data_IF_321805893149
#
_entry.id   IF_321805893149
#
_cell.length_a   1.000
_cell.length_b   1.000
_cell.length_c   1.000
_cell.angle_alpha   90.00
_cell.angle_beta   90.00
_cell.angle_gamma   90.00
#
_symmetry.space_group_name_H-M   'P 1'
#
loop_
_entity.id
_entity.type
_entity.pdbx_description
1 polymer ?
#
# COMPACT_ATOMS: atom_id res chain seq x y z
N UNK A 1 -0.03 -5.89 -27.19
CA UNK A 1 1.41 -7.17 -26.74
C UNK A 1 1.47 -6.86 -25.09
N UNK A 2 0.92 -5.76 -24.57
CA UNK A 2 0.85 -5.35 -23.31
C UNK A 2 -0.46 -6.15 -22.28
N UNK A 3 -1.57 -6.57 -23.19
CA UNK A 3 -2.85 -7.53 -22.28
C UNK A 3 -2.10 -8.86 -22.07
N UNK A 4 -1.17 -9.36 -22.40
CA UNK A 4 -0.34 -10.78 -22.03
C UNK A 4 0.95 -10.66 -20.84
N UNK A 5 0.87 -9.37 -20.22
CA UNK A 5 1.77 -9.54 -19.16
C UNK A 5 0.97 -9.65 -18.01
N UNK A 6 0.02 -8.69 -17.69
CA UNK A 6 -1.17 -8.68 -16.28
C UNK A 6 -1.79 -10.00 -16.45
N UNK A 7 -2.17 -10.74 -17.44
CA UNK A 7 -2.23 -12.09 -17.96
C UNK A 7 -1.01 -13.18 -16.85
N UNK A 8 0.17 -12.92 -17.10
CA UNK A 8 0.98 -13.55 -16.84
C UNK A 8 1.23 -13.43 -15.28
N UNK A 9 1.22 -12.65 -14.53
CA UNK A 9 0.95 -12.62 -13.40
C UNK A 9 0.47 -13.01 -12.98
N UNK A 10 -1.13 -13.05 -13.13
CA UNK A 10 -2.10 -12.95 -12.46
C UNK A 10 -2.49 -15.09 -12.77
N UNK A 11 -1.23 -15.54 -13.54
CA UNK A 11 -1.42 -17.20 -13.88
C UNK A 11 -0.33 -17.48 -13.30
N UNK A 12 0.98 -16.76 -12.86
CA UNK A 12 1.38 -17.48 -11.54
C UNK A 12 1.51 -17.09 -10.10
N UNK A 13 0.56 -16.25 -10.31
CA UNK A 13 0.02 -15.97 -8.65
C UNK A 13 -1.63 -16.88 -8.45
N UNK A 14 -2.49 -17.12 -9.64
CA UNK A 14 -3.82 -17.69 -9.24
C UNK A 14 -3.73 -18.95 -9.50
N UNK A 15 -2.83 -19.56 -10.61
CA UNK A 15 -3.00 -20.69 -10.72
C UNK A 15 -2.11 -21.28 -9.84
N UNK A 16 -1.18 -20.94 -9.03
CA UNK A 16 -0.21 -21.66 -7.83
C UNK A 16 -1.05 -22.00 -6.63
N UNK A 17 -2.16 -20.82 -5.99
CA UNK A 17 -2.99 -20.59 -5.30
C UNK A 17 -4.47 -21.62 -5.19
N UNK A 18 -4.66 -21.68 -6.60
CA UNK A 18 -5.40 -23.15 -6.70
C UNK A 18 -5.65 -24.34 -6.76
N UNK A 19 -4.20 -24.64 -7.08
CA UNK A 19 -3.51 -25.99 -7.00
C UNK A 19 -2.90 -26.33 -5.40
N UNK A 20 -2.50 -25.41 -4.44
CA UNK A 20 -2.52 -25.12 -3.31
C UNK A 20 -3.76 -25.28 -2.27
N UNK A 21 -4.55 -24.91 -2.26
CA UNK A 21 -5.70 -24.65 -2.31
C UNK A 21 -6.90 -25.86 -2.23
N UNK A 22 -6.40 -26.99 -3.28
CA UNK A 22 -6.88 -28.42 -2.92
C UNK A 22 -6.54 -29.04 -2.32
N UNK A 23 -4.98 -28.70 -1.51
CA UNK A 23 -3.65 -29.34 -0.81
C UNK A 23 -4.36 -28.51 0.98
N UNK A 24 -4.19 -27.01 0.55
CA UNK A 24 -4.63 -26.08 1.53
C UNK A 24 -5.63 -25.48 2.14
N UNK A 25 -6.91 -26.02 1.45
CA UNK A 25 -8.43 -26.06 2.56
C UNK A 25 -8.39 -26.61 3.63
N UNK A 26 -7.19 -27.00 4.41
CA UNK A 26 -6.86 -26.94 5.97
C UNK A 26 -5.86 -25.73 6.39
N UNK A 27 -5.45 -24.72 5.68
CA UNK A 27 -5.27 -23.58 6.04
C UNK A 27 -5.90 -22.27 5.29
N UNK A 28 -6.67 -22.39 4.90
CA UNK A 28 -7.86 -21.33 4.71
C UNK A 28 -8.86 -21.00 5.89
N UNK A 29 -8.25 -21.96 6.80
CA UNK A 29 -9.04 -21.80 7.61
C UNK A 29 -8.38 -21.16 9.30
N UNK A 30 -7.17 -20.47 9.11
CA UNK A 30 -6.52 -19.94 10.49
C UNK A 30 -7.41 -19.35 11.51
N UNK A 31 -8.90 -19.32 11.37
CA UNK A 31 -9.71 -18.87 12.52
C UNK A 31 -10.42 -20.00 12.62
N UNK A 32 -9.99 -21.20 13.13
CA UNK A 32 -11.08 -22.34 13.40
C UNK A 32 -9.95 -23.62 13.86
N UNK A 33 -9.84 -24.14 15.22
CA UNK A 33 -9.85 -25.11 15.74
C UNK A 33 -9.29 -25.11 17.33
N UNK A 34 -10.48 -26.05 18.17
CA UNK A 34 -9.77 -26.98 18.84
C UNK A 34 -10.56 -27.22 20.35
N UNK A 35 -10.55 -28.52 20.71
CA UNK A 35 -11.12 -29.26 21.28
C UNK A 35 -11.71 -29.13 22.87
N UNK A 36 -13.43 -29.20 23.02
CA UNK A 36 -13.87 -29.30 24.47
C UNK A 36 -13.28 -30.29 25.56
N UNK A 37 -12.50 -29.82 26.82
CA UNK A 37 -12.70 -30.91 27.89
C UNK A 37 -13.89 -29.96 28.90
N UNK A 38 -15.15 -30.66 29.35
CA UNK A 38 -15.95 -30.01 30.35
C UNK A 38 -15.10 -30.00 31.52
N UNK A 39 -15.02 -28.58 32.29
CA UNK A 39 -14.82 -28.26 33.91
C UNK A 39 -16.13 -27.35 34.07
N UNK A 40 -17.05 -28.52 34.64
CA UNK A 40 -17.93 -27.83 35.66
C UNK A 40 -17.16 -27.18 36.91
N UNK A 41 -16.89 -25.77 36.24
CA UNK A 41 -16.96 -24.99 37.94
C UNK A 41 -18.20 -24.35 38.36
N UNK A 42 -18.51 -24.48 39.35
CA UNK A 42 -19.98 -23.91 39.87
C UNK A 42 -19.97 -22.68 40.19
N UNK A 43 -21.13 -22.04 38.88
CA UNK A 43 -21.13 -20.55 39.21
C UNK A 43 -21.92 -20.05 40.32
N UNK A 44 -21.19 -19.53 41.50
CA UNK A 44 -21.60 -18.94 42.71
C UNK A 44 -22.06 -16.97 42.14
N UNK A 45 -23.24 -17.32 41.85
CA UNK A 45 -23.76 -15.81 41.52
C UNK A 45 -23.43 -14.88 42.83
N UNK A 46 -22.49 -14.05 41.82
CA UNK A 46 -21.88 -12.76 42.75
C UNK A 46 -22.91 -11.81 42.35
N UNK A 47 -23.34 -11.42 42.40
CA UNK A 47 -24.38 -9.69 42.59
C UNK A 47 -22.58 -8.90 42.59
N UNK A 48 -22.84 -8.29 41.02
CA UNK A 48 -21.49 -7.26 41.12
C UNK A 48 -22.68 -6.25 41.04
N UNK A 49 -23.02 -5.47 42.09
CA UNK A 49 -22.81 -3.89 42.11
C UNK A 49 -21.85 -3.57 41.13
N UNK A 50 -22.67 -2.46 40.03
CA UNK A 50 -22.22 -2.09 38.65
C UNK A 50 -21.90 -0.37 39.44
N UNK A 51 -21.64 0.24 40.35
CA UNK A 51 -21.29 1.58 40.58
C UNK A 51 -20.35 1.62 41.58
N UNK A 52 -19.10 0.92 40.35
CA UNK A 52 -17.53 1.74 40.64
C UNK A 52 -16.92 2.60 39.42
N UNK A 53 -16.91 3.54 39.75
CA UNK A 53 -16.10 4.38 38.28
C UNK A 53 -14.86 3.55 38.39
N UNK A 54 -14.63 2.56 37.42
CA UNK A 54 -13.69 2.02 36.74
C UNK A 54 -12.70 3.38 36.64
N UNK A 55 -11.47 3.00 36.75
CA UNK A 55 -9.91 4.43 36.63
C UNK A 55 -10.24 4.15 35.05
N UNK A 56 -9.29 5.32 34.56
CA UNK A 56 -9.93 5.48 33.39
C UNK A 56 -8.32 4.79 32.46
N UNK A 57 -8.70 3.35 32.75
CA UNK A 57 -7.98 2.40 31.92
C UNK A 57 -7.98 1.27 32.04
N UNK A 58 -9.51 0.83 31.98
CA UNK A 58 -10.00 -0.58 31.74
C UNK A 58 -9.69 -1.10 30.08
N UNK A 59 -9.57 -2.37 30.19
CA UNK A 59 -9.53 -2.98 28.72
C UNK A 59 -10.18 -2.65 27.21
N UNK A 60 -11.16 -2.43 28.00
CA UNK A 60 -12.57 -1.69 26.88
C UNK A 60 -12.32 -0.32 26.23
N UNK A 61 -11.09 0.30 27.51
CA UNK A 61 -10.55 1.36 26.77
C UNK A 61 -9.50 1.49 25.75
N UNK A 62 -8.85 0.98 26.42
CA UNK A 62 -7.33 0.38 25.44
C UNK A 62 -7.62 -0.23 24.09
N UNK A 63 -8.63 -0.96 23.73
CA UNK A 63 -8.84 -1.80 22.71
C UNK A 63 -9.46 -0.33 21.68
N UNK A 64 -10.08 0.06 21.66
CA UNK A 64 -10.67 1.21 21.48
C UNK A 64 -9.86 1.62 19.98
N UNK A 65 -10.06 1.55 18.74
CA UNK A 65 -9.59 1.69 17.68
C UNK A 65 -9.30 0.62 16.13
N UNK A 66 -8.86 0.64 15.01
CA UNK A 66 -8.62 -0.03 14.56
C UNK A 66 -7.46 -0.57 14.71
N UNK A 67 -7.31 -2.14 14.37
CA UNK A 67 -5.88 -3.23 14.77
C UNK A 67 -5.91 -3.75 13.72
N UNK A 68 -4.65 -3.99 12.77
CA UNK A 68 -4.46 -4.53 11.95
C UNK A 68 -3.60 -5.88 12.35
N UNK A 69 -3.52 -7.35 11.65
CA UNK A 69 -3.25 -8.14 12.02
C UNK A 69 -1.33 -8.37 11.36
N UNK A 70 -0.54 -8.35 12.05
CA UNK A 70 0.90 -8.51 11.48
C UNK A 70 1.70 -10.24 11.71
N UNK A 71 1.25 -10.84 12.71
CA UNK A 71 1.64 -12.58 12.99
C UNK A 71 0.62 -13.11 13.72
N UNK A 72 0.59 -14.67 12.93
CA UNK A 72 -0.02 -15.62 13.88
C UNK A 72 1.40 -16.54 14.69
N UNK A 73 1.18 -17.04 15.64
CA UNK A 73 2.46 -17.54 16.51
C UNK A 73 3.53 -17.20 15.96
N UNK A 74 4.12 -16.03 16.38
CA UNK A 74 5.29 -15.45 15.56
C UNK A 74 5.74 -15.37 13.97
N UNK A 75 4.78 -15.62 12.91
CA UNK A 75 5.09 -15.71 11.50
C UNK A 75 4.55 -14.83 11.35
N UNK A 76 5.02 -13.84 10.60
CA UNK A 76 4.33 -12.81 9.60
C UNK A 76 3.45 -13.06 8.74
N UNK A 77 2.18 -12.42 8.65
CA UNK A 77 1.08 -12.72 8.21
C UNK A 77 1.49 -12.37 6.40
N UNK A 78 0.78 -13.05 5.20
CA UNK A 78 1.05 -12.82 3.94
C UNK A 78 -0.14 -11.46 3.49
N UNK A 79 -0.36 -10.72 2.80
CA UNK A 79 -1.58 -9.64 2.65
C UNK A 79 -2.83 -10.62 2.94
N UNK A 80 -2.83 -11.59 1.79
CA UNK A 80 -3.76 -12.36 1.81
C UNK A 80 -4.72 -13.01 2.80
N UNK A 81 -3.92 -13.00 4.29
CA UNK A 81 -4.07 -13.46 5.35
C UNK A 81 -4.27 -12.59 6.45
N UNK A 82 -4.32 -10.87 6.84
CA UNK A 82 -4.61 -9.61 7.24
C UNK A 82 -5.87 -9.84 7.26
N UNK A 83 -6.22 -9.44 8.26
CA UNK A 83 -7.56 -8.72 8.75
C UNK A 83 -7.41 -7.86 9.83
N UNK A 84 -8.60 -6.85 10.19
CA UNK A 84 -8.72 -5.23 11.04
C UNK A 84 -10.07 -5.74 11.68
N UNK A 85 -9.59 -6.21 13.07
CA UNK A 85 -10.42 -5.45 14.04
C UNK A 85 -10.53 -4.10 14.15
N UNK A 86 -12.04 -3.47 14.25
CA UNK A 86 -11.96 -2.03 14.82
C UNK A 86 -13.27 -2.07 16.19
N UNK A 87 -12.92 -1.33 16.94
CA UNK A 87 -13.60 -1.59 18.38
C UNK A 87 -13.93 0.29 18.59
N UNK A 88 -15.65 0.29 18.61
CA UNK A 88 -15.82 1.61 19.03
C UNK A 88 -16.57 1.36 20.32
N UNK A 89 -16.85 2.93 20.48
CA UNK A 89 -17.82 3.09 21.93
C UNK A 89 -19.08 3.27 21.62
N UNK A 90 -19.95 2.43 21.68
CA UNK A 90 -21.47 2.91 21.51
C UNK A 90 -21.98 2.89 22.98
N UNK A 91 -22.23 3.92 23.62
CA UNK A 91 -22.63 4.56 24.82
C UNK A 91 -21.80 4.20 25.99
N UNK A 92 -22.35 2.90 26.72
CA UNK A 92 -21.30 1.87 27.63
C UNK A 92 -20.91 0.58 26.93
N UNK A 93 -21.21 0.56 25.76
CA UNK A 93 -21.16 -0.73 25.40
C UNK A 93 -19.35 -0.35 24.37
N UNK A 94 -19.12 -1.42 24.36
CA UNK A 94 -17.79 -1.21 23.24
C UNK A 94 -18.41 -2.84 22.04
N UNK A 95 -18.50 -1.98 21.03
CA UNK A 95 -18.95 -2.71 19.54
C UNK A 95 -18.08 -3.04 18.41
N UNK A 96 -17.77 -4.25 18.18
CA UNK A 96 -16.57 -4.71 16.88
C UNK A 96 -17.20 -4.61 15.51
N UNK A 97 -16.15 -4.42 14.67
CA UNK A 97 -16.24 -4.87 13.36
C UNK A 97 -14.75 -5.57 12.84
N UNK A 98 -15.40 -6.44 12.00
CA UNK A 98 -13.85 -7.02 11.63
C UNK A 98 -14.04 -7.34 10.02
N UNK A 99 -12.96 -6.67 9.33
CA UNK A 99 -12.85 -6.93 8.04
C UNK A 99 -11.64 -8.24 7.42
N UNK A 100 -11.22 -8.62 6.72
CA UNK A 100 -10.71 -9.73 6.06
C UNK A 100 -10.57 -9.37 4.32
N UNK A 101 -9.38 -9.78 3.70
CA UNK A 101 -9.54 -9.73 2.27
C UNK A 101 -10.13 -11.29 2.06
N UNK A 102 -11.26 -11.62 1.35
CA UNK A 102 -11.41 -12.25 1.32
C UNK A 102 -11.45 -12.95 -0.69
N UNK A 103 -10.58 -13.85 -0.81
CA UNK A 103 -10.20 -14.46 -1.82
C UNK A 103 -11.53 -15.31 -2.57
N UNK A 104 -11.57 -14.89 -4.10
CA UNK A 104 -12.89 -15.68 -4.46
C UNK A 104 -14.09 -15.88 -3.95
N UNK A 105 -14.97 -15.06 -3.32
CA UNK A 105 -16.01 -15.49 -2.73
C UNK A 105 -17.01 -14.53 -3.05
N UNK A 106 -18.80 -14.70 -4.15
CA UNK A 106 -19.14 -13.99 -4.53
C UNK A 106 -19.92 -12.89 -3.37
N UNK A 107 -19.51 -13.24 -2.16
CA UNK A 107 -20.03 -12.60 -1.14
C UNK A 107 -18.88 -11.60 -0.24
N UNK A 108 -18.75 -10.61 -1.28
CA UNK A 108 -17.70 -9.49 -0.76
C UNK A 108 -18.73 -8.79 0.07
N UNK A 109 -17.50 -8.62 1.10
CA UNK A 109 -17.90 -7.97 2.76
C UNK A 109 -16.71 -7.55 2.72
N UNK A 110 -16.92 -6.24 2.68
CA UNK A 110 -15.59 -5.49 3.24
C UNK A 110 -15.74 -5.50 5.21
N UNK A 111 -16.59 -5.52 5.40
CA UNK A 111 -16.64 -5.48 7.39
C UNK A 111 -17.75 -5.98 7.87
N UNK A 112 -17.62 -7.04 8.59
CA UNK A 112 -19.00 -7.66 9.53
C UNK A 112 -18.77 -7.17 11.17
N UNK A 113 -19.78 -6.79 11.60
CA UNK A 113 -20.31 -6.19 13.02
C UNK A 113 -20.40 -7.35 13.77
N UNK A 114 -19.19 -7.43 14.95
CA UNK A 114 -19.14 -8.39 16.09
C UNK A 114 -19.60 -7.89 17.54
N UNK A 115 -20.54 -8.77 18.23
CA UNK A 115 -20.79 -8.52 19.41
C UNK A 115 -19.50 -8.34 20.48
N UNK A 116 -18.84 -7.48 21.02
CA UNK A 116 -18.29 -7.22 22.16
C UNK A 116 -18.21 -7.34 23.59
N UNK A 117 -17.81 -8.78 24.19
CA UNK A 117 -17.63 -9.19 25.91
C UNK A 117 -16.57 -8.81 26.57
N UNK A 118 -16.25 -7.63 27.15
CA UNK A 118 -15.06 -7.65 28.11
C UNK A 118 -15.36 -8.26 29.39
N UNK A 119 -14.80 -9.89 29.53
CA UNK A 119 -14.66 -10.77 30.51
C UNK A 119 -14.06 -10.04 31.90
N UNK A 120 -12.82 -9.91 31.39
CA UNK A 120 -12.04 -9.42 32.31
C UNK A 120 -11.24 -8.31 32.25
N UNK A 121 -10.10 -7.66 32.98
CA UNK A 121 -8.40 -6.95 32.22
C UNK A 121 -7.68 -7.50 31.43
N UNK A 122 -7.74 -9.08 31.06
CA UNK A 122 -7.18 -9.52 29.77
C UNK A 122 -7.73 -10.25 28.79
N UNK A 123 -9.34 -10.24 29.41
CA UNK A 123 -9.80 -11.51 28.58
C UNK A 123 -11.67 -11.05 27.57
N UNK A 124 -11.59 -10.90 26.22
CA UNK A 124 -12.74 -10.29 25.93
C UNK A 124 -13.09 -11.70 25.08
N UNK A 125 -14.39 -11.57 24.78
CA UNK A 125 -14.97 -12.67 23.64
C UNK A 125 -16.05 -12.09 22.63
N UNK A 126 -15.56 -12.37 21.60
CA UNK A 126 -16.41 -11.63 20.59
C UNK A 126 -17.23 -12.89 19.47
N UNK A 127 -18.54 -12.21 19.57
CA UNK A 127 -19.58 -12.98 18.91
C UNK A 127 -20.27 -12.60 17.49
N UNK A 128 -20.38 -13.43 16.31
CA UNK A 128 -20.83 -12.91 15.54
C UNK A 128 -22.04 -14.39 15.10
N UNK A 129 -23.37 -13.59 13.71
CA UNK A 129 -23.25 -15.38 13.00
C UNK A 129 -23.25 -15.05 11.85
N UNK A 130 -22.84 -16.10 11.06
CA UNK A 130 -22.47 -15.87 9.70
C UNK A 130 -23.99 -16.13 9.12
N UNK A 131 -24.48 -15.70 7.46
CA UNK A 131 -25.51 -15.87 6.86
C UNK A 131 -25.84 -17.10 6.76
N UNK A 132 -25.06 -17.98 7.13
CA UNK A 132 -25.73 -19.65 6.83
C UNK A 132 -25.74 -19.95 8.00
N UNK A 133 -26.21 -19.45 9.44
CA UNK A 133 -26.77 -19.29 10.57
C UNK A 133 -25.78 -20.33 11.52
N UNK A 134 -24.76 -19.95 11.34
CA UNK A 134 -22.88 -20.25 11.78
C UNK A 134 -22.82 -19.54 12.91
N UNK A 135 -23.04 -19.39 13.95
CA UNK A 135 -22.20 -19.00 15.05
C UNK A 135 -20.86 -18.79 15.39
N UNK A 136 -20.13 -18.21 15.69
CA UNK A 136 -19.00 -17.57 15.56
C UNK A 136 -18.81 -17.28 16.82
N UNK A 137 -18.30 -18.08 17.72
CA UNK A 137 -17.11 -17.26 19.12
C UNK A 137 -15.62 -17.19 19.16
N UNK A 138 -15.35 -16.10 19.39
CA UNK A 138 -13.72 -15.73 19.39
C UNK A 138 -13.29 -15.44 20.99
N UNK A 139 -12.89 -16.46 22.00
CA UNK A 139 -12.51 -16.31 23.40
C UNK A 139 -10.90 -15.77 22.85
N UNK A 140 -10.57 -14.37 23.47
CA UNK A 140 -9.35 -13.97 23.64
C UNK A 140 -8.87 -13.89 24.98
N UNK A 141 -7.64 -14.48 25.32
CA UNK A 141 -6.61 -14.21 26.68
C UNK A 141 -6.05 -13.88 26.58
N UNK A 142 -4.97 -13.44 27.61
CA UNK A 142 -3.87 -13.03 27.21
C UNK A 142 -3.65 -11.44 26.66
N UNK A 143 -4.96 -11.12 26.61
CA UNK A 143 -5.03 -9.67 25.84
C UNK A 143 -4.13 -8.73 26.74
N UNK A 144 -3.16 -8.03 25.72
CA UNK A 144 -2.45 -7.07 26.68
C UNK A 144 -2.29 -5.93 25.79
N UNK A 145 -2.55 -4.69 25.82
CA UNK A 145 -3.01 -3.34 24.77
C UNK A 145 -1.54 -2.49 25.06
N UNK A 146 -0.31 -2.41 24.41
CA UNK A 146 0.83 -1.43 25.04
C UNK A 146 1.20 -0.72 23.95
N UNK A 147 0.54 0.67 23.78
CA UNK A 147 0.63 1.61 23.08
C UNK A 147 0.03 1.25 21.76
N UNK A 148 0.91 0.89 20.45
CA UNK A 148 0.28 0.88 19.13
C UNK A 148 -0.06 -0.76 19.26
N UNK A 149 0.24 -1.84 20.61
CA UNK A 149 0.38 -3.19 19.99
C UNK A 149 -0.55 -3.88 20.52
N UNK A 150 -1.46 -4.35 20.21
CA UNK A 150 -2.58 -5.61 20.94
C UNK A 150 -2.09 -6.93 20.24
N UNK A 151 -1.66 -7.52 21.51
CA UNK A 151 -1.74 -9.30 21.60
C UNK A 151 -2.59 -9.69 22.26
N UNK A 152 -2.71 -11.03 21.90
CA UNK A 152 -4.07 -11.83 22.71
C UNK A 152 -3.42 -13.50 22.21
N UNK A 153 -3.95 -14.29 22.70
CA UNK A 153 -4.03 -15.77 22.30
C UNK A 153 -5.56 -15.74 21.93
N UNK A 154 -5.87 -16.46 20.77
CA UNK A 154 -7.53 -16.24 20.21
C UNK A 154 -7.87 -18.03 20.30
N UNK A 155 -9.38 -18.26 20.82
CA UNK A 155 -9.62 -19.38 20.92
C UNK A 155 -11.19 -19.79 19.88
N UNK A 156 -11.82 -19.95 18.76
CA UNK A 156 -12.56 -19.83 17.66
C UNK A 156 -13.03 -21.31 17.80
N UNK A 157 -14.28 -20.98 18.04
CA UNK A 157 -15.00 -21.99 18.18
C UNK A 157 -17.01 -21.74 17.44
N UNK A 158 -16.98 -22.41 16.23
CA UNK A 158 -17.86 -22.77 15.51
C UNK A 158 -19.21 -23.58 16.06
N UNK A 159 -20.62 -23.37 16.09
CA UNK A 159 -21.60 -24.08 16.14
C UNK A 159 -22.88 -23.14 15.39
N UNK A 160 -23.59 -24.89 14.94
CA UNK A 160 -24.65 -24.96 13.77
C UNK A 160 -25.79 -25.23 15.14
N UNK A 161 -27.12 -24.72 15.03
CA UNK A 161 -28.13 -25.18 15.35
C UNK A 161 -28.11 -25.76 17.17
N UNK A 162 -27.30 -25.16 17.58
CA UNK A 162 -26.58 -25.23 19.31
C UNK A 162 -25.23 -26.21 19.26
N UNK A 163 -25.02 -26.55 18.41
CA UNK A 163 -24.14 -27.96 18.18
C UNK A 163 -22.58 -27.23 17.68
N UNK A 164 -21.82 -27.29 18.64
CA UNK A 164 -20.65 -27.40 18.13
C UNK A 164 -19.74 -28.12 16.94
N UNK A 165 -19.88 -27.22 15.96
CA UNK A 165 -19.17 -28.40 14.54
C UNK A 165 -18.05 -28.40 14.40
N UNK A 166 -17.05 -27.34 14.70
CA UNK A 166 -16.01 -26.58 14.81
C UNK A 166 -14.78 -26.08 16.49
N UNK A 167 -13.87 -26.11 16.85
CA UNK A 167 -12.95 -25.92 17.14
C UNK A 167 -11.78 -25.52 16.75
N UNK A 168 -10.76 -24.31 17.05
CA UNK A 168 -9.58 -23.70 16.63
C UNK A 168 -8.66 -23.01 17.25
N UNK A 169 -7.64 -23.42 17.27
CA UNK A 169 -6.54 -22.31 17.69
C UNK A 169 -5.96 -23.53 19.22
N UNK A 170 -5.51 -22.87 20.15
CA UNK A 170 -4.99 -21.16 20.19
C UNK A 170 -3.86 -21.19 19.85
N UNK A 171 -4.52 -19.51 18.88
CA UNK A 171 -3.07 -19.20 18.47
C UNK A 171 -2.82 -17.77 19.06
N UNK A 172 -1.68 -17.42 18.98
CA UNK A 172 -1.08 -16.25 19.05
C UNK A 172 -1.24 -15.09 18.21
N UNK A 173 -1.60 -14.12 18.63
CA UNK A 173 -1.94 -13.40 17.33
C UNK A 173 -1.10 -11.81 17.82
N UNK A 174 -0.38 -11.02 17.14
CA UNK A 174 0.11 -10.04 17.05
C UNK A 174 -0.56 -8.62 16.20
N UNK A 175 -1.51 -7.36 16.43
CA UNK A 175 -1.72 -6.22 16.12
C UNK A 175 -0.88 -5.28 16.16
N UNK A 176 -0.88 -4.39 15.05
CA UNK A 176 -0.66 -2.86 15.66
C UNK A 176 -1.90 -1.75 15.36
N UNK A 177 -1.55 -0.89 15.56
CA UNK A 177 -3.10 -0.10 15.62
C UNK A 177 -2.65 0.45 14.23
N UNK A 178 -3.73 1.28 13.09
CA UNK A 178 -4.09 1.53 12.18
C UNK A 178 -4.68 3.14 13.09
N UNK A 179 -3.86 4.20 12.54
CA UNK A 179 -4.98 5.13 12.90
C UNK A 179 -4.79 6.11 11.60
N UNK A 180 -4.50 5.62 10.59
CA UNK A 180 -4.65 6.13 9.01
C UNK A 180 -6.24 5.41 8.81
N UNK A 181 -6.97 6.37 7.38
CA UNK A 181 -8.15 5.66 6.96
C UNK A 181 -7.83 6.44 5.14
N UNK A 182 -7.42 5.08 4.16
CA UNK A 182 -7.74 5.54 3.54
C UNK A 182 -8.79 5.85 2.40
N UNK A 183 -10.33 5.48 2.58
CA UNK A 183 -11.44 5.06 1.99
C UNK A 183 -11.67 6.56 1.02
N UNK A 184 -11.37 7.77 1.41
CA UNK A 184 -11.52 8.76 0.76
C UNK A 184 -10.46 9.48 0.26
N UNK A 185 -9.33 9.26 0.39
CA UNK A 185 -7.95 9.37 -0.34
C UNK A 185 -7.80 8.30 -1.66
N UNK A 186 -8.42 6.67 -1.47
CA UNK A 186 -8.03 6.07 -2.95
C UNK A 186 -9.08 6.62 -4.17
N UNK A 187 -10.27 7.26 -4.11
CA UNK A 187 -11.06 7.96 -4.71
C UNK A 187 -10.67 8.82 -5.79
N UNK A 188 -10.47 8.75 -7.03
CA UNK A 188 -9.95 9.15 -8.27
C UNK A 188 -9.16 8.63 -9.22
N UNK A 189 -8.42 9.08 -9.73
CA UNK A 189 -7.56 8.43 -11.38
C UNK A 189 -6.14 8.52 -10.72
N UNK A 190 -5.31 7.48 -10.77
CA UNK A 190 -4.16 7.34 -10.36
C UNK A 190 -2.94 6.69 -11.49
N UNK A 191 -2.48 7.16 -11.45
CA UNK A 191 -0.77 6.20 -12.26
C UNK A 191 -0.06 6.13 -11.79
N UNK A 192 0.70 4.68 -11.83
CA UNK A 192 1.68 4.34 -11.14
C UNK A 192 2.18 2.88 -11.74
N UNK A 193 3.49 2.45 -11.13
CA UNK A 193 4.37 1.55 -11.04
C UNK A 193 4.58 0.65 -9.91
N UNK A 194 3.74 -0.73 -10.60
CA UNK A 194 4.15 -2.00 -9.37
C UNK A 194 5.65 -2.53 -9.69
N UNK A 195 6.67 -2.33 -8.67
CA UNK A 195 7.95 -3.25 -8.60
C UNK A 195 7.76 -4.61 -7.92
N UNK A 196 8.46 -5.37 -8.16
CA UNK A 196 8.52 -6.86 -7.07
C UNK A 196 9.74 -7.41 -7.33
N UNK A 197 10.54 -8.07 -6.26
CA UNK A 197 11.25 -8.67 -5.69
C UNK A 197 11.43 -10.16 -6.63
N UNK A 198 10.02 -10.47 -7.18
CA UNK A 198 10.24 -11.47 -7.90
C UNK A 198 10.95 -11.80 -8.93
N UNK A 199 11.83 -12.31 -9.80
CA UNK A 199 12.68 -12.40 -10.60
C UNK A 199 11.34 -12.78 -11.66
N UNK A 200 10.38 -13.40 -12.08
CA UNK A 200 9.74 -13.45 -13.05
C UNK A 200 9.02 -11.98 -13.09
N UNK A 201 8.24 -11.22 -12.50
CA UNK A 201 7.87 -9.98 -12.51
C UNK A 201 8.55 -8.95 -13.24
N UNK A 202 8.38 -8.64 -14.06
CA UNK A 202 8.63 -6.79 -14.84
C UNK A 202 8.18 -5.85 -13.76
N UNK A 203 8.61 -4.97 -14.00
CA UNK A 203 8.69 -3.54 -13.49
C UNK A 203 6.42 -3.27 -14.42
N UNK A 204 6.06 -2.71 -14.25
CA UNK A 204 4.51 -2.54 -14.28
C UNK A 204 4.18 -0.82 -14.90
N UNK A 205 3.86 -0.39 -15.15
CA UNK A 205 2.72 1.02 -15.38
C UNK A 205 1.38 0.81 -15.22
N UNK A 206 0.42 1.21 -14.25
CA UNK A 206 -0.59 1.13 -14.69
C UNK A 206 -1.30 2.50 -14.71
N UNK A 207 -2.47 2.19 -14.61
CA UNK A 207 -3.85 3.83 -14.97
C UNK A 207 -4.69 3.32 -14.23
N UNK A 208 -5.50 3.57 -13.30
CA UNK A 208 -6.88 3.34 -12.66
C UNK A 208 -7.51 4.67 -12.41
N UNK A 209 -8.73 4.52 -12.51
CA UNK A 209 -9.50 5.39 -11.60
C UNK A 209 -10.46 4.89 -10.25
N UNK A 210 -11.21 4.82 -9.52
CA UNK A 210 -11.24 4.11 -8.07
C UNK A 210 -12.84 5.41 -8.00
N UNK A 211 -13.87 5.08 -7.88
CA UNK A 211 -14.83 5.48 -7.81
C UNK A 211 -15.67 5.82 -6.28
N UNK A 212 -16.55 6.65 -6.09
CA UNK A 212 -17.21 6.78 -4.51
C UNK A 212 -17.74 5.70 -4.12
N UNK A 213 -18.20 5.01 -5.55
CA UNK A 213 -19.46 4.09 -5.14
C UNK A 213 -18.98 2.51 -4.90
N UNK A 214 -17.22 2.22 -4.76
CA UNK A 214 -17.45 1.10 -4.71
C UNK A 214 -16.49 0.49 -5.87
N UNK A 215 -16.73 1.28 -6.92
CA UNK A 215 -16.03 0.49 -8.13
C UNK A 215 -15.16 1.04 -9.09
N UNK A 216 -14.45 0.75 -9.85
CA UNK A 216 -13.32 0.81 -10.39
C UNK A 216 -12.94 0.22 -11.95
N UNK A 217 -12.26 1.61 -12.78
CA UNK A 217 -11.70 0.59 -13.77
C UNK A 217 -10.33 0.72 -14.43
N UNK A 218 -9.80 -0.08 -14.61
CA UNK A 218 -8.37 -0.07 -15.34
C UNK A 218 -8.45 0.52 -16.89
N UNK A 219 -7.46 1.33 -17.11
CA UNK A 219 -6.59 1.61 -18.49
C UNK A 219 -5.52 0.92 -19.49
N UNK A 220 -5.60 0.58 -20.42
CA UNK A 220 -4.49 0.13 -21.45
C UNK A 220 -4.03 1.36 -21.52
N UNK A 221 -2.27 1.50 -21.84
CA UNK A 221 -1.93 2.33 -22.42
C UNK A 221 -1.65 1.82 -23.86
N UNK A 222 -2.64 2.77 -25.12
CA UNK A 222 -2.38 2.59 -26.56
C UNK A 222 -2.42 3.80 -26.89
N UNK A 223 -1.58 3.65 -28.05
CA UNK A 223 -0.73 4.83 -29.21
C UNK A 223 -0.39 5.89 -28.30
N UNK A 224 0.17 6.02 -26.99
CA UNK A 224 0.32 7.16 -26.23
C UNK A 224 -0.77 7.47 -25.62
N UNK A 225 -1.75 7.08 -25.45
CA UNK A 225 -2.59 7.46 -24.51
C UNK A 225 -3.31 6.43 -23.43
N UNK A 226 -3.81 6.78 -22.40
CA UNK A 226 -4.91 5.67 -21.36
C UNK A 226 -6.08 5.18 -22.01
N UNK A 227 -6.42 4.20 -22.61
CA UNK A 227 -7.89 3.76 -22.76
C UNK A 227 -8.41 3.09 -21.86
N UNK A 228 -9.98 2.99 -21.48
CA UNK A 228 -10.15 2.28 -20.36
C UNK A 228 -10.59 1.08 -21.28
N UNK A 229 -10.39 0.19 -19.98
CA UNK A 229 -10.97 -1.33 -20.46
C UNK A 229 -12.18 -1.81 -20.36
N UNK A 230 -12.99 -2.19 -21.20
CA UNK A 230 -14.33 -3.16 -20.42
C UNK A 230 -13.97 -4.31 -19.83
N UNK A 231 -14.90 -4.14 -18.40
CA UNK A 231 -15.22 -5.13 -17.72
C UNK A 231 -16.76 -5.32 -17.22
N UNK A 232 -16.61 -6.63 -17.10
CA UNK A 232 -18.37 -7.14 -16.59
C UNK A 232 -18.87 -6.69 -15.12
N UNK A 233 -17.31 -6.74 -13.93
CA UNK A 233 -17.50 -5.85 -12.97
C UNK A 233 -16.19 -5.40 -12.78
N UNK A 234 -15.67 -4.86 -11.70
CA UNK A 234 -14.87 -4.16 -11.37
C UNK A 234 -14.85 -3.08 -10.13
N UNK A 235 -14.73 -3.94 -8.90
CA UNK A 235 -15.18 -3.64 -7.28
C UNK A 235 -13.95 -3.36 -6.55
N UNK A 236 -14.05 -2.47 -5.70
CA UNK A 236 -13.04 -2.14 -4.68
C UNK A 236 -12.97 -2.04 -3.01
N UNK A 237 -12.33 -2.49 -2.05
CA UNK A 237 -12.77 -1.82 -0.47
C UNK A 237 -11.44 -1.25 -0.26
N UNK A 238 -12.02 -0.19 0.98
CA UNK A 238 -10.59 0.27 1.88
C UNK A 238 -11.28 -0.19 2.93
N UNK A 239 -10.78 -0.71 3.96
CA UNK A 239 -10.78 -0.49 5.36
C UNK A 239 -9.58 -0.41 6.49
N UNK A 240 -9.63 0.56 6.63
CA UNK A 240 -8.33 1.27 6.80
C UNK A 240 -7.25 1.78 6.01
N UNK A 241 -5.75 0.78 5.88
CA UNK A 241 -5.19 0.01 4.86
C UNK A 241 -4.66 -1.11 4.07
N UNK A 242 -6.07 -1.75 4.58
CA UNK A 242 -6.31 -2.64 3.68
C UNK A 242 -7.11 -2.36 2.24
N UNK A 243 -6.94 -2.43 1.16
CA UNK A 243 -6.73 -2.43 0.08
C UNK A 243 -7.09 -3.50 -0.75
N UNK A 244 -7.97 -3.87 -1.73
CA UNK A 244 -8.62 -4.63 -2.41
C UNK A 244 -9.66 -4.41 -3.18
N UNK A 245 -9.07 -5.21 -4.87
CA UNK A 245 -9.28 -4.72 -5.51
C UNK A 245 -9.94 -6.32 -6.65
N UNK A 246 -11.23 -6.29 -7.58
CA UNK A 246 -11.89 -7.68 -7.83
C UNK A 246 -12.41 -7.37 -9.20
N UNK A 247 -11.42 -7.48 -10.30
CA UNK A 247 -12.32 -7.62 -11.62
C UNK A 247 -12.64 -8.81 -12.59
N UNK A 248 -13.57 -8.36 -13.34
CA UNK A 248 -13.48 -9.67 -14.66
C UNK A 248 -13.92 -9.08 -15.78
N UNK A 249 -12.74 -9.15 -17.00
CA UNK A 249 -13.09 -8.53 -18.31
C UNK A 249 -14.05 -9.15 -19.04
N UNK A 250 -15.36 -7.85 -19.57
CA UNK A 250 -16.08 -9.04 -20.74
C UNK A 250 -15.58 -10.00 -21.67
N UNK A 251 -16.45 -11.07 -21.59
CA UNK A 251 -16.07 -11.98 -22.00
C UNK A 251 -15.24 -13.05 -21.89
N UNK A 252 -14.69 -13.23 -20.27
CA UNK A 252 -13.65 -14.10 -20.18
C UNK A 252 -14.54 -14.89 -19.23
N UNK A 253 -14.33 -16.20 -19.14
CA UNK A 253 -15.35 -17.45 -18.54
C UNK A 253 -14.45 -17.41 -16.83
N UNK A 254 -13.47 -16.78 -16.60
CA UNK A 254 -13.30 -16.90 -15.08
C UNK A 254 -13.11 -15.26 -14.80
N UNK A 255 -12.85 -14.81 -13.65
CA UNK A 255 -12.60 -13.51 -12.94
C UNK A 255 -11.22 -13.60 -13.00
N UNK A 256 -11.12 -12.35 -13.63
CA UNK A 256 -9.16 -12.16 -13.27
C UNK A 256 -8.69 -12.77 -11.71
N UNK A 257 -9.30 -11.98 -11.02
CA UNK A 257 -8.80 -12.58 -9.37
C UNK A 257 -9.26 -11.03 -8.72
N UNK A 258 -8.54 -11.56 -7.08
CA UNK A 258 -8.90 -10.91 -6.33
C UNK A 258 -7.04 -9.97 -5.85
N UNK A 259 -7.20 -8.56 -6.05
CA UNK A 259 -5.50 -8.27 -5.22
C UNK A 259 -5.82 -7.51 -4.10
N UNK A 260 -5.00 -7.83 -3.55
CA UNK A 260 -4.79 -7.17 -2.07
C UNK A 260 -3.90 -6.78 -1.80
N UNK A 261 -3.86 -5.50 -1.32
CA UNK A 261 -2.57 -4.65 -0.84
C UNK A 261 -3.03 -4.17 0.41
N UNK A 262 -2.16 -3.54 1.16
CA UNK A 262 -1.83 -2.84 2.78
C UNK A 262 -1.45 -1.24 1.86
N UNK A 263 -2.14 -0.27 2.16
CA UNK A 263 -1.69 1.27 2.00
C UNK A 263 -0.77 1.49 2.99
N UNK A 264 0.54 1.79 2.68
CA UNK A 264 1.62 2.09 3.79
C UNK A 264 1.79 3.34 3.74
N UNK A 265 1.22 4.71 2.99
CA UNK A 265 1.46 6.03 2.87
C UNK A 265 0.56 6.39 2.19
N UNK A 266 0.16 8.04 1.94
CA UNK A 266 -0.13 8.67 1.89
C UNK A 266 0.72 9.97 1.63
N UNK A 267 1.68 10.16 1.12
CA UNK A 267 2.69 11.44 1.38
C UNK A 267 3.18 12.30 0.08
N UNK A 268 2.81 13.46 0.50
CA UNK A 268 3.53 14.70 -0.86
C UNK A 268 2.92 14.09 -2.19
N UNK A 269 1.50 13.35 -2.09
CA UNK A 269 0.77 13.54 -3.39
C UNK A 269 1.21 11.89 -3.85
N UNK A 270 1.70 11.19 -3.32
CA UNK A 270 2.56 9.91 -3.65
C UNK A 270 1.33 8.75 -2.69
N UNK A 271 0.93 7.52 -3.05
CA UNK A 271 0.05 6.43 -2.85
C UNK A 271 1.00 5.52 -2.96
N UNK A 272 1.71 4.87 -1.59
CA UNK A 272 2.51 3.55 -1.46
C UNK A 272 1.35 2.32 -1.15
N UNK A 273 1.72 1.29 -1.30
CA UNK A 273 0.79 0.55 -0.72
C UNK A 273 1.89 -0.86 -1.75
N UNK A 274 1.71 -2.08 -0.26
CA UNK A 274 2.36 -3.18 -0.67
C UNK A 274 2.19 -4.60 -0.71
N UNK A 275 1.99 -5.32 -1.05
CA UNK A 275 1.25 -6.86 -1.48
C UNK A 275 2.62 -7.76 -1.07
N UNK A 276 2.11 -8.98 0.09
CA UNK A 276 3.33 -9.59 0.37
C UNK A 276 2.27 -10.97 0.26
N UNK A 277 3.42 -11.92 -1.01
CA UNK A 277 2.35 -13.00 -1.31
C UNK A 277 3.54 -14.63 -0.86
N UNK A 278 3.46 -15.65 -0.55
CA UNK A 278 4.53 -16.65 -0.92
C UNK A 278 3.58 -17.82 -1.46
N UNK A 279 4.75 -18.38 -2.56
CA UNK A 279 4.44 -19.10 -3.41
C UNK A 279 5.71 -19.44 -3.38
N UNK A 280 5.30 -21.00 -3.35
CA UNK A 280 6.46 -22.38 -3.58
C UNK A 280 7.71 -22.15 -2.15
N UNK A 281 7.00 -21.83 -0.98
CA UNK A 281 8.28 -21.00 0.32
C UNK A 281 8.55 -20.53 -0.01
N UNK A 282 8.83 -19.85 -1.19
CA UNK A 282 9.69 -18.17 -1.02
C UNK A 282 8.77 -16.97 -0.95
N UNK A 283 9.09 -16.17 -0.25
CA UNK A 283 8.21 -14.64 0.10
C UNK A 283 8.61 -13.48 -1.14
N UNK A 284 7.69 -13.17 -1.40
CA UNK A 284 7.61 -12.24 -2.63
C UNK A 284 6.76 -10.82 -2.35
N UNK A 285 7.01 -9.64 -2.29
CA UNK A 285 6.47 -8.53 -2.24
C UNK A 285 6.33 -7.77 -3.09
N UNK A 286 5.20 -7.09 -3.47
CA UNK A 286 5.26 -6.16 -4.67
C UNK A 286 4.91 -4.90 -3.81
N UNK A 287 5.28 -3.64 -4.80
CA UNK A 287 5.28 -2.71 -3.63
C UNK A 287 4.57 -1.29 -5.72
N UNK A 288 3.56 -0.87 -5.36
CA UNK A 288 2.70 -0.22 -5.40
C UNK A 288 3.27 1.68 -5.50
N UNK A 289 3.25 2.88 -6.20
CA UNK A 289 3.65 3.49 -6.17
C UNK A 289 2.60 4.42 -7.07
N UNK A 290 1.50 4.98 -6.88
CA UNK A 290 1.50 6.09 -7.39
C UNK A 290 0.62 7.34 -7.33
N UNK A 291 0.42 8.18 -8.19
CA UNK A 291 0.31 9.55 -8.24
C UNK A 291 -1.07 9.90 -8.93
N UNK A 292 -1.84 10.65 -8.13
CA UNK A 292 -3.19 10.79 -8.58
C UNK A 292 -2.99 11.74 -10.00
N UNK A 293 -4.00 11.84 -11.06
CA UNK A 293 -3.85 12.62 -12.08
C UNK A 293 -5.08 12.78 -12.47
N UNK A 294 -5.28 13.86 -13.71
CA UNK A 294 -6.39 14.46 -13.76
C UNK A 294 -6.47 13.73 -15.64
N UNK A 295 -7.50 14.35 -15.81
CA UNK A 295 -7.79 14.25 -17.55
C UNK A 295 -7.34 15.11 -18.62
N UNK A 296 -6.60 16.21 -17.77
CA UNK A 296 -5.66 16.60 -18.76
C UNK A 296 -4.47 16.11 -18.72
N UNK A 297 -4.05 15.78 -20.24
CA UNK A 297 -2.55 15.30 -20.47
C UNK A 297 -1.65 16.39 -20.08
N UNK A 298 -0.12 16.50 -20.15
CA UNK A 298 0.59 17.54 -19.81
C UNK A 298 1.08 17.79 -21.59
N UNK A 299 1.40 19.09 -20.96
CA UNK A 299 1.57 19.93 -22.63
C UNK A 299 3.12 20.15 -22.14
N UNK A 300 4.29 21.00 -23.17
CA UNK A 300 5.32 21.27 -22.97
C UNK A 300 5.63 22.50 -21.92
N UNK A 301 4.18 23.49 -22.13
CA UNK A 301 3.89 24.43 -21.37
C UNK A 301 3.78 24.37 -20.06
N UNK A 302 3.20 23.62 -19.64
CA UNK A 302 2.79 23.20 -17.91
C UNK A 302 4.39 22.84 -17.65
N UNK A 303 4.86 22.62 -17.86
CA UNK A 303 6.51 21.63 -17.69
C UNK A 303 8.00 22.63 -17.93
N UNK A 304 7.84 24.10 -18.84
CA UNK A 304 8.36 24.98 -19.20
C UNK A 304 8.94 25.69 -17.91
N UNK A 305 10.04 25.39 -17.55
CA UNK A 305 10.77 26.21 -16.38
C UNK A 305 11.97 25.73 -15.65
N UNK A 306 12.37 25.62 -14.55
CA UNK A 306 13.47 25.33 -13.85
C UNK A 306 12.70 24.37 -12.38
N UNK A 307 12.80 23.00 -12.51
CA UNK A 307 12.73 22.43 -11.56
C UNK A 307 13.53 21.84 -10.22
N UNK A 308 13.90 21.32 -8.72
CA UNK A 308 14.60 21.06 -7.96
C UNK A 308 13.99 20.69 -7.28
N UNK A 309 15.13 19.17 -7.33
CA UNK A 309 15.02 17.96 -5.98
C UNK A 309 16.43 18.61 -5.30
N UNK A 310 15.73 18.63 -3.85
CA UNK A 310 16.78 18.32 -2.85
C UNK A 310 16.71 17.69 -2.13
N UNK A 311 18.38 16.55 -2.01
CA UNK A 311 18.32 15.70 -0.75
C UNK A 311 18.55 16.31 0.17
N UNK A 312 18.35 15.86 1.46
CA UNK A 312 19.16 16.05 2.66
C UNK A 312 20.13 15.35 2.93
N UNK A 313 21.05 15.78 4.01
CA UNK A 313 22.24 15.15 4.48
C UNK A 313 22.16 13.58 4.43
N UNK A 314 20.90 13.03 5.22
CA UNK A 314 20.89 11.86 5.14
C UNK A 314 20.10 10.49 3.90
N UNK A 315 19.94 11.58 2.97
CA UNK A 315 19.85 10.71 1.36
C UNK A 315 20.83 10.45 0.94
N UNK A 316 21.87 10.87 1.08
CA UNK A 316 23.35 11.13 0.57
C UNK A 316 24.25 10.09 0.81
N UNK A 317 24.32 9.14 0.56
CA UNK A 317 24.66 7.48 0.94
C UNK A 317 26.31 7.80 -0.03
N UNK A 318 26.51 7.92 -1.11
CA UNK A 318 27.61 7.59 -1.98
C UNK A 318 28.70 8.20 -1.98
N UNK A 319 29.05 9.33 -1.43
CA UNK A 319 30.00 10.05 -1.35
C UNK A 319 30.17 10.82 -0.40
N UNK A 320 31.66 11.00 0.19
CA UNK A 320 32.05 11.41 1.49
C UNK A 320 32.47 12.75 1.80
N UNK A 321 32.74 13.14 0.39
CA UNK A 321 32.73 14.49 -0.25
C UNK A 321 31.79 16.14 0.07
N UNK A 322 30.54 15.39 0.29
CA UNK A 322 29.56 16.49 0.21
C UNK A 322 28.64 15.50 0.70
N UNK A 323 27.34 16.23 1.82
CA UNK A 323 26.43 15.39 2.56
C UNK A 323 25.13 15.89 1.96
N UNK A 324 24.55 16.86 0.76
CA UNK A 324 24.04 17.15 0.57
C UNK A 324 23.75 17.83 -1.32
N UNK A 325 22.89 17.19 -1.67
CA UNK A 325 22.98 17.32 -3.49
C UNK A 325 21.84 18.42 -3.99
N UNK A 326 21.85 19.03 -4.66
CA UNK A 326 20.67 19.22 -5.05
C UNK A 326 20.59 19.33 -6.47
N UNK A 327 19.96 19.06 -7.50
CA UNK A 327 19.74 18.93 -8.73
C UNK A 327 18.94 20.00 -9.25
N UNK A 328 19.01 20.19 -10.71
CA UNK A 328 18.12 21.39 -11.28
C UNK A 328 17.80 20.95 -13.08
N UNK A 329 16.33 20.98 -13.07
CA UNK A 329 15.87 20.42 -14.49
C UNK A 329 15.01 21.60 -15.24
N UNK A 330 16.04 22.37 -15.98
CA UNK A 330 15.84 23.57 -16.70
C UNK A 330 14.89 22.67 -17.98
N UNK A 331 13.73 22.90 -18.24
CA UNK A 331 12.71 22.43 -19.15
C UNK A 331 12.06 23.51 -19.92
N UNK A 332 12.45 23.48 -21.00
CA UNK A 332 11.91 24.21 -22.60
C UNK A 332 11.00 24.39 -23.26
N UNK A 333 9.76 24.98 -23.97
CA UNK A 333 8.91 24.30 -24.33
C UNK A 333 9.17 24.08 -25.74
N UNK A 334 10.19 23.79 -26.76
CA UNK A 334 10.93 23.21 -27.83
C UNK A 334 10.77 21.93 -27.42
N UNK A 335 10.96 21.21 -26.47
CA UNK A 335 11.41 19.67 -26.19
C UNK A 335 12.64 19.82 -26.12
N UNK A 336 13.56 20.79 -25.97
CA UNK A 336 14.76 20.33 -24.90
C UNK A 336 14.95 21.24 -23.63
N UNK A 337 15.89 20.33 -22.96
CA UNK A 337 16.20 20.89 -21.43
C UNK A 337 17.64 21.02 -20.82
N UNK A 338 18.02 21.35 -19.64
CA UNK A 338 19.55 21.17 -19.02
C UNK A 338 19.49 21.11 -18.12
N UNK A 339 20.35 20.08 -17.50
CA UNK A 339 20.77 19.31 -16.40
C UNK A 339 21.73 19.84 -15.68
N UNK A 340 21.58 20.14 -14.01
CA UNK A 340 22.68 20.11 -13.63
C UNK A 340 22.59 19.94 -12.02
N UNK A 341 23.80 18.94 -11.21
CA UNK A 341 24.07 19.10 -9.95
C UNK A 341 24.83 20.03 -9.28
N UNK A 342 24.58 20.36 -7.69
CA UNK A 342 24.82 21.19 -7.10
C UNK A 342 25.69 20.41 -5.78
N UNK A 343 26.82 19.60 -5.68
CA UNK A 343 27.11 18.86 -4.36
C UNK A 343 27.64 19.74 -3.34
N UNK A 344 27.21 19.69 -1.58
CA UNK A 344 27.29 20.50 -1.20
C UNK A 344 27.60 19.93 -0.11
N UNK A 345 28.89 20.62 0.93
CA UNK A 345 28.95 20.06 2.14
C UNK A 345 28.04 21.56 3.28
N UNK A 346 27.22 20.91 3.61
CA UNK A 346 26.37 21.50 4.26
C UNK A 346 25.06 22.92 3.47
N UNK A 347 25.89 24.40 3.46
CA UNK A 347 25.87 25.17 2.70
C UNK A 347 26.26 25.69 1.60
N UNK A 348 27.91 24.66 1.70
CA UNK A 348 29.61 25.36 1.40
C UNK A 348 28.82 24.74 -0.48
N UNK A 349 29.70 25.03 -1.31
CA UNK A 349 29.52 24.41 -2.82
C UNK A 349 30.82 23.83 -3.30
N UNK A 350 30.91 22.53 -3.02
CA UNK A 350 32.15 21.70 -2.80
C UNK A 350 32.38 21.02 -4.39
N UNK A 351 31.41 20.80 -5.29
CA UNK A 351 31.21 20.59 -6.38
C UNK A 351 30.28 20.62 -7.29
N UNK A 352 30.21 20.91 -8.76
CA UNK A 352 29.00 21.03 -9.60
C UNK A 352 29.61 20.29 -10.43
N UNK A 353 28.79 19.03 -10.24
CA UNK A 353 28.43 17.86 -11.46
C UNK A 353 27.93 18.30 -12.77
N UNK A 354 28.34 18.26 -13.95
CA UNK A 354 27.81 18.20 -15.78
C UNK A 354 28.19 16.82 -15.80
N UNK A 355 27.12 15.80 -16.51
CA UNK A 355 26.94 14.53 -16.37
C UNK A 355 28.00 14.86 -17.87
N UNK A 356 29.15 15.34 -17.71
CA UNK A 356 29.95 15.52 -18.89
C UNK A 356 31.01 13.99 -19.04
N UNK A 357 31.34 14.23 -17.60
CA UNK A 357 32.52 12.73 -17.68
C UNK A 357 32.22 11.46 -17.23
N UNK A 358 31.20 10.61 -17.13
CA UNK A 358 31.17 9.53 -16.80
C UNK A 358 31.56 8.85 -16.19
N UNK A 359 31.72 9.61 -14.52
CA UNK A 359 32.39 9.17 -13.84
C UNK A 359 31.28 9.06 -12.40
N UNK A 360 30.05 9.81 -12.74
CA UNK A 360 29.14 9.77 -11.54
C UNK A 360 28.54 8.04 -11.39
N UNK A 361 28.22 7.80 -10.16
CA UNK A 361 27.34 6.53 -10.00
C UNK A 361 26.33 6.95 -10.44
N UNK A 362 25.36 7.76 -11.02
CA UNK A 362 24.41 7.37 -12.13
C UNK A 362 24.49 7.47 -13.18
N UNK A 363 24.45 6.63 -14.07
CA UNK A 363 24.21 6.87 -15.52
C UNK A 363 23.18 7.27 -15.82
N UNK A 364 22.80 8.60 -16.27
CA UNK A 364 21.94 9.26 -16.21
C UNK A 364 21.29 9.49 -17.38
N UNK A 365 22.19 9.11 -18.33
CA UNK A 365 22.28 9.64 -20.15
C UNK A 365 21.98 10.65 -20.03
N UNK A 366 22.19 11.98 -19.70
CA UNK A 366 21.91 13.29 -20.32
C UNK A 366 22.90 13.28 -21.23
N UNK A 367 22.81 14.44 -22.22
CA UNK A 367 24.14 14.53 -23.63
C UNK A 367 25.05 15.00 -22.56
N UNK A 368 26.59 15.10 -23.68
CA UNK A 368 27.43 16.01 -23.65
C UNK A 368 27.17 17.53 -23.04
N UNK A 369 27.49 18.20 -22.01
CA UNK A 369 27.25 19.56 -21.29
C UNK A 369 25.79 19.78 -20.66
N UNK A 370 25.11 18.95 -20.24
CA UNK A 370 23.84 18.51 -19.49
C UNK A 370 22.69 19.15 -20.01
N UNK A 371 22.66 19.17 -21.57
CA UNK A 371 21.48 19.19 -22.58
C UNK A 371 21.17 17.95 -22.45
N UNK A 372 19.76 18.21 -22.43
CA UNK A 372 18.85 16.77 -22.85
C UNK A 372 17.47 17.09 -24.07
N UNK A 373 16.93 16.36 -24.46
CA UNK A 373 15.54 16.22 -25.11
C UNK A 373 14.43 15.59 -24.67
N UNK A 374 13.67 16.16 -24.64
CA UNK A 374 12.24 15.12 -23.82
C UNK A 374 11.26 15.33 -25.03
N UNK A 375 9.87 14.45 -24.72
CA UNK A 375 8.46 13.94 -25.40
C UNK A 375 7.76 14.08 -24.61
N UNK A 376 6.32 14.33 -24.12
CA UNK A 376 5.69 14.29 -23.60
C UNK A 376 5.06 12.65 -24.15
N UNK A 377 3.90 12.09 -23.53
CA UNK A 377 3.18 10.72 -23.33
C UNK A 377 2.02 10.90 -22.61
N UNK A 378 0.85 11.23 -22.47
CA UNK A 378 0.14 11.40 -21.49
C UNK A 378 0.55 12.48 -20.32
N UNK A 379 1.12 12.32 -19.35
CA UNK A 379 1.44 12.81 -18.09
C UNK A 379 3.02 12.60 -18.02
N UNK A 380 3.56 11.32 -18.88
CA UNK A 380 4.91 11.05 -19.03
C UNK A 380 5.55 12.17 -19.42
N UNK A 381 6.53 12.34 -19.00
CA UNK A 381 7.93 13.45 -19.71
C UNK A 381 9.45 12.32 -19.55
N UNK A 382 9.41 12.35 -21.05
CA UNK A 382 10.35 11.14 -21.43
C UNK A 382 11.54 11.82 -21.92
N UNK A 383 12.62 11.88 -20.97
CA UNK A 383 13.86 12.33 -21.66
C UNK A 383 15.18 11.48 -22.39
N UNK A 384 15.31 11.64 -23.27
CA UNK A 384 15.82 10.97 -23.96
C UNK A 384 17.53 11.31 -24.76
N UNK A 385 18.55 9.96 -24.69
CA UNK A 385 19.82 10.27 -24.93
C UNK A 385 19.34 10.98 -26.35
N UNK A 386 21.25 10.89 -27.28
CA UNK A 386 21.23 11.56 -28.45
C UNK A 386 20.66 10.85 -29.32
N UNK A 387 20.69 9.57 -29.03
CA UNK A 387 20.25 8.39 -29.83
C UNK A 387 19.11 7.91 -29.86
N UNK A 388 17.60 8.92 -29.05
CA UNK A 388 16.43 9.00 -29.17
C UNK A 388 15.78 7.77 -28.46
N UNK A 389 16.38 7.04 -27.53
CA UNK A 389 15.77 6.12 -26.59
C UNK A 389 15.76 6.76 -25.15
N UNK A 390 14.70 6.46 -24.24
CA UNK A 390 14.53 6.78 -23.04
C UNK A 390 15.56 6.33 -21.65
N UNK A 391 15.73 7.40 -21.32
CA UNK A 391 16.77 7.35 -20.22
C UNK A 391 16.37 7.30 -19.04
N UNK A 392 15.43 8.38 -18.74
CA UNK A 392 14.85 8.82 -17.80
C UNK A 392 13.23 9.47 -17.71
N UNK A 393 12.17 8.68 -17.05
CA UNK A 393 11.09 9.38 -17.20
C UNK A 393 10.44 9.66 -15.85
N UNK A 394 9.91 10.91 -15.81
CA UNK A 394 8.90 11.42 -14.68
C UNK A 394 7.52 11.56 -15.19
N UNK A 395 6.45 12.05 -14.20
CA UNK A 395 5.08 11.93 -14.42
C UNK A 395 4.86 13.49 -13.77
N UNK A 396 4.62 14.56 -14.27
CA UNK A 396 3.87 15.32 -14.57
C UNK A 396 2.42 15.64 -13.95
N UNK A 397 2.24 15.93 -12.80
CA UNK A 397 0.69 16.69 -11.76
C UNK A 397 0.90 17.40 -10.93
N UNK A 398 -0.10 18.46 -11.22
CA UNK A 398 -0.66 18.39 -9.56
C UNK A 398 0.64 19.94 -9.55
N UNK A 399 1.15 20.61 -10.95
CA UNK A 399 2.25 21.48 -10.37
C UNK A 399 3.90 20.43 -10.19
N UNK A 400 4.18 19.34 -10.13
CA UNK A 400 5.38 18.60 -9.55
C UNK A 400 5.43 17.56 -10.71
N UNK A 401 6.56 17.23 -10.88
CA UNK A 401 7.53 16.14 -11.37
C UNK A 401 7.67 15.01 -10.30
N UNK A 402 7.64 14.03 -10.51
CA UNK A 402 7.63 12.85 -9.94
C UNK A 402 8.32 11.59 -10.65
N UNK A 403 9.45 10.97 -10.12
CA UNK A 403 10.29 9.78 -10.77
C UNK A 403 9.75 9.03 -9.57
N UNK A 404 8.98 7.87 -10.20
CA UNK A 404 8.41 6.86 -9.59
C UNK A 404 9.08 5.59 -10.12
N UNK A 405 10.02 5.37 -11.03
CA UNK A 405 10.54 4.37 -11.57
C UNK A 405 12.05 3.60 -10.48
N UNK A 406 12.76 4.66 -9.61
CA UNK A 406 13.60 4.47 -8.62
C UNK A 406 13.05 3.36 -7.89
N UNK A 407 13.24 2.17 -7.62
CA UNK A 407 13.46 1.35 -7.04
C UNK A 407 13.29 1.63 -5.69
N UNK A 408 14.32 2.88 -5.09
CA UNK A 408 15.34 3.05 -4.07
C UNK A 408 14.41 4.14 -3.33
N UNK A 409 14.19 5.33 -3.99
CA UNK A 409 14.16 6.44 -3.93
C UNK A 409 12.71 6.93 -4.61
N UNK A 410 12.17 7.71 -3.81
CA UNK A 410 10.92 8.61 -4.64
C UNK A 410 11.61 10.24 -4.97
N UNK A 411 11.71 10.69 -5.90
CA UNK A 411 12.05 11.92 -6.73
C UNK A 411 10.83 12.73 -7.10
N UNK A 412 10.51 13.83 -5.97
CA UNK A 412 9.80 14.44 -6.27
C UNK A 412 10.62 15.92 -6.69
N UNK A 413 10.37 16.68 -7.76
CA UNK A 413 10.96 17.83 -8.36
C UNK A 413 9.91 18.79 -7.95
N UNK A 414 10.21 20.22 -7.88
CA UNK A 414 9.50 21.10 -7.16
C UNK A 414 9.60 22.45 -8.27
N UNK A 415 8.39 23.31 -8.63
CA UNK A 415 9.15 24.83 -9.46
C UNK A 415 10.29 25.30 -8.26
N UNK A 416 11.35 26.02 -9.30
CA UNK A 416 12.19 26.40 -8.14
C UNK A 416 12.01 27.71 -7.82
N UNK A 417 11.82 27.75 -6.33
CA UNK A 417 11.16 29.40 -5.77
C UNK A 417 12.45 30.23 -6.19
N UNK A 418 12.27 31.59 -5.95
CA UNK A 418 12.69 32.94 -6.45
C UNK A 418 14.49 32.60 -6.13
N UNK A 419 14.46 32.61 -4.35
CA UNK A 419 15.66 31.80 -3.38
C UNK A 419 16.79 30.95 -3.80
N UNK A 420 15.73 29.74 -4.60
CA UNK A 420 16.66 29.26 -5.04
C UNK A 420 17.14 29.13 -6.22
N UNK A 421 16.84 29.74 -7.28
CA UNK A 421 17.41 30.28 -8.83
C UNK A 421 18.07 31.31 -8.28
N UNK A 422 17.97 32.21 -7.56
CA UNK A 422 19.43 33.15 -6.87
C UNK A 422 20.74 32.68 -6.43
N UNK A 423 19.58 31.52 -5.35
CA UNK A 423 21.10 30.80 -4.99
C UNK A 423 21.87 29.36 -5.81
N UNK A 424 21.31 29.33 -6.68
CA UNK A 424 21.96 28.45 -7.64
C UNK A 424 22.96 29.04 -8.90
N UNK A 425 22.24 30.41 -9.33
CA UNK A 425 23.33 31.49 -9.95
C UNK A 425 24.37 31.78 -9.03
N UNK A 426 24.39 31.98 -7.93
CA UNK A 426 25.66 32.65 -7.01
C UNK A 426 26.52 31.40 -7.39
N UNK A 427 26.08 29.78 -6.97
CA UNK A 427 26.84 28.94 -6.98
C UNK A 427 27.34 28.45 -8.42
N UNK A 428 26.87 28.89 -9.81
CA UNK A 428 27.64 29.00 -10.64
C UNK A 428 28.61 29.88 -11.26
N UNK A 429 28.19 31.36 -9.96
CA UNK A 429 29.22 32.27 -10.40
C UNK A 429 30.49 32.15 -9.61
N UNK A 430 30.28 30.95 -8.52
CA UNK A 430 31.09 31.36 -7.52
C UNK A 430 32.34 29.74 -8.01
N UNK A 431 31.94 29.25 -9.10
CA UNK A 431 32.58 27.71 -9.19
C UNK A 431 33.04 28.23 -10.88
N UNK A 432 34.52 28.31 -10.86
CA UNK A 432 35.76 28.92 -11.62
C UNK A 432 36.66 28.15 -11.70
#
# INVERSE_FOLDING_TARGET
MTKNIFRLWMLACGRSSLRSVKRASSFGTCLIAALALPMVLGLTSCNFDIDNPIANNSLAEKILGKWILQETDGVPVTTDMKSVYTFVKEGSTTKGFYSMFRMASDDWSSSQEIKVTVVSDNAITLETELANGVSVVVQLTDVTVNGNVLRFTAMTTLSKDGLVTNTYGPSREYFTKVDDDYSDVIVGRWEGIITSNDPEFTTEEFCEEYYADGTFCEFTFTDGQWVKDEAEYADYFVDGTLFSTRLKYVGEEQPEGQFNFVIESYEDGILSSKAVYRRDGKVYTYTSRAIRVDDSYTTPSDIAGQWVADYAEKDVIYNTAYNRLVEEYSFRTNGTGYYEAFMLNGTTLVGIEFMENGTTPHNTGFGQNGNFKYTIKGHDVCVKTDEGDVQWKVKYTNGRLYDLFDPDDIIVLQPATTAQREQIALWRASWK
#
